data_IF_087306606960
#
_entry.id   IF_087306606960
#
_cell.length_a   1.000
_cell.length_b   1.000
_cell.length_c   1.000
_cell.angle_alpha   90.00
_cell.angle_beta   90.00
_cell.angle_gamma   90.00
#
_symmetry.space_group_name_H-M   'P 1'
#
loop_
_entity.id
_entity.type
_entity.pdbx_description
1 polymer ?
#
# COMPACT_ATOMS: atom_id res chain seq x y z
N UNK A 1 6.10 -4.86 18.39
CA UNK A 1 6.05 -3.70 18.34
C UNK A 1 6.35 -2.39 17.08
N UNK A 2 8.01 -2.53 17.47
CA UNK A 2 8.90 -1.72 16.78
C UNK A 2 9.20 -2.77 15.17
N UNK A 3 9.01 -3.51 15.02
CA UNK A 3 8.94 -4.55 13.78
C UNK A 3 7.97 -4.26 12.85
N UNK A 4 6.85 -4.01 13.12
CA UNK A 4 5.36 -3.14 12.17
C UNK A 4 5.83 -2.13 12.28
N UNK A 5 6.20 -1.29 13.10
CA UNK A 5 6.73 0.24 12.29
C UNK A 5 7.40 0.33 11.25
N UNK A 6 8.90 -0.60 11.32
CA UNK A 6 9.64 -1.11 10.45
C UNK A 6 8.89 -1.49 8.64
N UNK A 7 8.30 -1.98 9.23
CA UNK A 7 7.53 -2.65 8.40
C UNK A 7 6.55 -1.86 7.46
N UNK A 8 5.90 -1.30 8.07
CA UNK A 8 4.92 -0.09 7.75
C UNK A 8 5.92 1.26 6.29
N UNK A 9 7.20 1.19 6.81
CA UNK A 9 8.17 1.77 5.61
C UNK A 9 7.86 1.41 4.09
N UNK A 10 8.40 0.57 4.18
CA UNK A 10 8.08 0.26 2.43
C UNK A 10 6.75 0.41 2.02
N UNK A 11 5.72 0.16 2.22
CA UNK A 11 4.10 0.38 1.94
C UNK A 11 4.05 1.93 1.97
N UNK A 12 4.25 2.39 2.59
CA UNK A 12 4.40 4.19 3.10
C UNK A 12 4.82 5.06 1.98
N UNK A 13 5.92 4.15 1.38
CA UNK A 13 6.57 5.05 0.05
C UNK A 13 5.68 4.37 -1.10
N UNK A 14 5.69 3.31 -1.22
CA UNK A 14 4.94 2.93 -2.29
C UNK A 14 4.05 3.61 -2.58
N UNK A 15 2.81 3.35 -1.83
CA UNK A 15 1.85 4.19 -2.32
C UNK A 15 1.77 5.56 -2.55
N UNK A 16 2.74 6.32 -1.52
CA UNK A 16 2.83 7.76 -2.30
C UNK A 16 3.59 7.84 -3.64
N UNK A 17 4.49 6.83 -4.07
CA UNK A 17 4.72 6.63 -5.05
C UNK A 17 3.58 6.36 -6.67
N UNK A 18 2.89 5.39 -5.95
CA UNK A 18 1.42 4.94 -7.06
C UNK A 18 1.00 6.19 -7.09
N UNK A 19 0.38 7.29 -6.05
CA UNK A 19 -0.66 7.99 -5.98
C UNK A 19 -0.05 9.70 -6.44
N UNK A 20 1.49 9.40 -6.59
CA UNK A 20 1.92 10.71 -7.01
C UNK A 20 1.64 10.30 -8.48
N UNK A 21 1.73 9.45 -8.95
CA UNK A 21 2.06 8.83 -10.40
C UNK A 21 0.47 8.81 -11.19
N UNK A 22 -0.73 8.39 -10.47
CA UNK A 22 -1.84 8.14 -10.68
C UNK A 22 -1.83 10.11 -10.95
N UNK A 23 -1.76 10.97 -10.07
CA UNK A 23 -2.37 12.49 -10.02
C UNK A 23 -1.60 13.17 -11.36
N UNK A 24 -0.40 12.69 -11.23
CA UNK A 24 0.53 13.59 -12.68
C UNK A 24 -0.25 13.19 -13.81
N UNK A 25 -0.51 11.90 -13.92
CA UNK A 25 -1.29 11.55 -14.93
C UNK A 25 -2.50 11.64 -15.82
N UNK A 26 -3.09 11.69 -14.84
CA UNK A 26 -4.47 12.25 -15.07
C UNK A 26 -4.31 13.49 -15.08
N UNK A 27 -3.73 14.24 -14.42
CA UNK A 27 -3.16 16.29 -14.60
C UNK A 27 -2.96 15.70 -16.37
N UNK A 28 -2.22 15.03 -16.74
CA UNK A 28 -1.68 15.37 -18.21
C UNK A 28 -2.82 14.42 -19.14
N UNK A 29 -3.43 14.16 -18.79
CA UNK A 29 -4.77 13.03 -19.53
C UNK A 29 -5.96 12.72 -18.82
N UNK A 30 -7.17 13.80 -18.54
CA UNK A 30 -8.04 13.41 -17.92
C UNK A 30 -9.11 12.21 -17.93
N UNK A 31 -9.05 12.04 -19.88
CA UNK A 31 -9.88 10.65 -20.55
C UNK A 31 -9.22 9.43 -19.75
N UNK A 32 -7.92 9.41 -19.48
CA UNK A 32 -7.18 8.08 -18.99
C UNK A 32 -7.36 7.83 -17.37
N UNK A 33 -8.41 8.90 -16.56
CA UNK A 33 -8.66 8.53 -15.22
C UNK A 33 -9.26 6.94 -14.49
N UNK A 34 -10.00 7.04 -15.22
CA UNK A 34 -10.57 5.12 -15.22
C UNK A 34 -9.68 3.81 -15.64
N UNK A 35 -9.24 4.01 -16.35
CA UNK A 35 -7.66 3.17 -16.54
C UNK A 35 -6.66 3.47 -15.41
N UNK A 36 -6.08 4.40 -15.10
CA UNK A 36 -5.00 5.01 -14.31
C UNK A 36 -5.70 4.51 -12.75
N UNK A 37 -6.76 4.87 -12.31
CA UNK A 37 -7.15 4.42 -10.81
C UNK A 37 -7.32 3.12 -11.15
N UNK A 38 -7.65 2.10 -11.54
CA UNK A 38 -7.52 0.57 -12.18
C UNK A 38 -6.27 0.19 -11.95
N UNK A 39 -5.50 1.09 -12.35
CA UNK A 39 -4.07 0.39 -12.38
C UNK A 39 -3.42 1.27 -10.94
N UNK A 40 -3.82 2.02 -10.06
CA UNK A 40 -3.51 2.78 -8.81
C UNK A 40 -3.86 2.24 -7.87
N UNK A 41 -5.19 1.46 -7.70
CA UNK A 41 -5.58 0.95 -6.83
C UNK A 41 -4.94 -0.84 -6.68
N UNK A 42 -4.59 -1.56 -8.11
CA UNK A 42 -4.14 -2.58 -8.19
C UNK A 42 -2.94 -2.57 -7.55
N UNK A 43 -2.03 -1.43 -8.06
CA UNK A 43 -0.57 -1.25 -7.50
C UNK A 43 -0.52 -0.97 -5.82
N UNK A 44 -1.44 -0.22 -5.63
CA UNK A 44 -1.61 -0.31 -4.26
C UNK A 44 -1.89 -1.31 -3.24
N UNK A 45 -2.76 -2.14 -3.52
CA UNK A 45 -3.39 -3.57 -3.15
C UNK A 45 -2.00 -4.26 -2.93
N UNK A 46 -1.33 -4.63 -3.84
CA UNK A 46 0.21 -5.01 -4.23
C UNK A 46 1.32 -4.50 -3.02
N UNK A 47 1.00 -3.48 -3.08
CA UNK A 47 2.14 -2.59 -2.15
C UNK A 47 2.01 -2.71 -1.03
N UNK A 48 0.64 -2.57 -0.14
CA UNK A 48 0.29 -2.99 1.16
C UNK A 48 -0.08 -4.69 1.80
N UNK A 49 0.38 -5.57 0.95
CA UNK A 49 -0.29 -6.87 0.72
C UNK A 49 0.41 -7.72 2.00
N UNK A 50 2.08 -7.06 2.18
CA UNK A 50 2.78 -7.98 2.93
C UNK A 50 2.89 -7.48 4.59
N UNK A 51 2.20 -6.00 4.30
CA UNK A 51 1.86 -5.64 5.54
C UNK A 51 1.12 -5.78 6.38
N UNK A 52 -0.26 -6.37 5.27
CA UNK A 52 -1.40 -6.55 6.55
C UNK A 52 -1.10 -8.29 6.47
N UNK A 53 -0.08 -9.01 5.60
CA UNK A 53 0.10 -10.17 6.19
C UNK A 53 0.83 -9.90 7.51
N UNK A 54 1.78 -9.03 7.49
CA UNK A 54 2.85 -8.74 8.95
C UNK A 54 1.51 -9.01 9.77
N UNK A 55 0.93 -8.14 10.09
CA UNK A 55 -0.19 -7.02 10.77
C UNK A 55 -1.00 -8.28 11.12
N UNK A 56 -1.27 -9.37 10.15
CA UNK A 56 -1.90 -10.53 10.99
C UNK A 56 -1.29 -11.33 11.65
N UNK A 57 -0.18 -11.29 11.29
CA UNK A 57 0.58 -12.73 12.21
C UNK A 57 1.05 -11.47 13.11
N UNK A 58 1.39 -10.39 13.54
CA UNK A 58 2.02 -9.69 14.98
C UNK A 58 0.68 -10.03 15.71
N UNK A 59 -0.72 -9.81 15.51
CA UNK A 59 -1.97 -10.19 16.07
C UNK A 59 -2.01 -11.54 16.61
N UNK A 60 -1.86 -12.47 15.98
CA UNK A 60 -2.06 -13.78 16.05
C UNK A 60 -0.98 -14.26 17.02
N UNK A 61 0.29 -14.01 16.59
CA UNK A 61 1.30 -14.47 17.85
C UNK A 61 1.58 -13.49 18.62
N UNK A 62 1.13 -12.40 18.67
CA UNK A 62 0.80 -11.75 20.43
C UNK A 62 -0.43 -12.70 21.22
N UNK A 63 -1.36 -13.19 20.36
CA UNK A 63 -2.63 -13.60 21.20
C UNK A 63 -1.89 -15.01 21.69
N UNK A 64 -1.32 -15.68 21.10
CA UNK A 64 -0.80 -17.04 21.47
C UNK A 64 -0.14 -17.04 22.48
N UNK A 65 0.55 -15.64 23.50
CA UNK A 65 2.02 -15.77 24.07
C UNK A 65 0.88 -15.21 25.47
N UNK A 66 -0.40 -15.61 25.73
CA UNK A 66 -0.93 -15.29 26.91
C UNK A 66 -1.51 -16.76 26.94
#
# INVERSE_FOLDING_TARGET
MIGLGLAAIGPGIGVGLIFAAFVTGVARQPEAEGKLRQIAILGFVLAEQFFIIGLALAFVLKSSNT
#
